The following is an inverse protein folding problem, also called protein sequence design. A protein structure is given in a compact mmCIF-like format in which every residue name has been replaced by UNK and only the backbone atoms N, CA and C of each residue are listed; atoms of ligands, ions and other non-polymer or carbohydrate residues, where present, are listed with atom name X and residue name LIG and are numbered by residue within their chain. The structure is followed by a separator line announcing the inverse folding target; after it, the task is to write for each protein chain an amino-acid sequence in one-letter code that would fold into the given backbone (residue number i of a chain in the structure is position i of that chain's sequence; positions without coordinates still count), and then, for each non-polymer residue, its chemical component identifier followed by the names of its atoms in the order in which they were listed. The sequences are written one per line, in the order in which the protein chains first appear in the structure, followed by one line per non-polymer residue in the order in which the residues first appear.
data_IF_111848531535
#
_entry.id   IF_111848531535
#
_cell.length_a   1.000
_cell.length_b   1.000
_cell.length_c   1.000
_cell.angle_alpha   90.00
_cell.angle_beta   90.00
_cell.angle_gamma   90.00
#
_symmetry.space_group_name_H-M   'P 1'
#
loop_
_entity.id
_entity.type
_entity.pdbx_description
1 polymer ?
#
# COMPACT_ATOMS: atom_id res chain seq x y z
N UNK A 1 20.29 -0.49 -19.14
CA UNK A 1 20.62 -1.54 -19.38
C UNK A 1 21.56 -2.02 -19.96
N UNK A 2 22.11 -3.26 -20.23
CA UNK A 2 23.30 -3.57 -21.57
C UNK A 2 22.64 -4.75 -22.42
N UNK A 3 23.10 -4.73 -23.75
CA UNK A 3 22.46 -5.31 -24.59
C UNK A 3 21.91 -6.82 -24.28
N UNK A 4 23.10 -7.65 -23.60
CA UNK A 4 22.50 -8.92 -23.56
C UNK A 4 21.17 -9.03 -22.07
N UNK A 5 21.32 -8.11 -21.20
CA UNK A 5 20.14 -8.30 -20.56
C UNK A 5 18.38 -8.08 -21.80
N UNK A 6 18.92 -7.05 -22.33
CA UNK A 6 17.44 -6.25 -23.25
C UNK A 6 17.54 -7.33 -24.17
N UNK A 7 18.10 -8.34 -24.61
CA UNK A 7 17.66 -9.28 -25.82
C UNK A 7 17.12 -10.33 -24.86
N UNK A 8 17.19 -10.27 -23.49
CA UNK A 8 16.73 -11.61 -22.79
C UNK A 8 15.53 -11.12 -22.49
N UNK A 9 15.30 -9.90 -21.93
CA UNK A 9 14.07 -9.43 -21.95
C UNK A 9 12.90 -9.14 -23.08
N UNK A 10 13.82 -8.92 -24.14
CA UNK A 10 12.58 -8.78 -25.29
C UNK A 10 12.09 -10.59 -25.86
N UNK A 11 13.36 -11.11 -26.06
CA UNK A 11 12.94 -12.71 -25.58
C UNK A 11 11.32 -12.76 -24.81
N UNK A 12 11.27 -12.64 -23.76
CA UNK A 12 10.87 -13.61 -22.40
C UNK A 12 9.37 -11.83 -22.89
N UNK A 13 9.23 -10.83 -23.17
CA UNK A 13 8.01 -10.10 -23.78
C UNK A 13 7.71 -11.05 -25.40
N UNK A 14 8.64 -11.07 -26.07
CA UNK A 14 8.03 -11.78 -27.36
C UNK A 14 7.25 -13.10 -26.81
N UNK A 15 7.27 -13.67 -26.00
CA UNK A 15 6.19 -14.88 -25.36
C UNK A 15 4.48 -14.18 -24.62
N UNK A 16 4.63 -13.08 -24.79
CA UNK A 16 3.54 -12.87 -23.87
C UNK A 16 2.20 -12.52 -25.22
N UNK A 17 1.12 -13.02 -24.99
CA UNK A 17 -0.07 -12.40 -25.62
C UNK A 17 -0.55 -11.61 -25.65
N UNK A 18 -0.26 -10.31 -24.51
CA UNK A 18 -0.76 -9.29 -24.48
C UNK A 18 0.51 -8.33 -24.20
N UNK A 19 1.27 -7.94 -25.13
CA UNK A 19 2.54 -6.90 -25.50
C UNK A 19 2.27 -5.56 -26.18
N UNK A 20 2.79 -4.85 -25.97
CA UNK A 20 3.43 -3.52 -26.63
C UNK A 20 4.26 -4.27 -27.57
N UNK A 21 4.16 -3.88 -28.53
CA UNK A 21 5.67 -4.24 -29.57
C UNK A 21 6.24 -3.19 -29.55
N UNK A 22 7.57 -3.23 -28.48
CA UNK A 22 8.97 -2.70 -28.53
C UNK A 22 9.61 -3.36 -28.44
N UNK A 23 10.67 -2.98 -28.93
CA UNK A 23 12.10 -3.71 -29.41
C UNK A 23 13.01 -2.71 -28.21
N UNK A 24 13.64 -2.87 -27.55
CA UNK A 24 14.54 -2.67 -26.55
C UNK A 24 16.14 -2.92 -26.82
N UNK A 25 16.68 -1.77 -27.00
CA UNK A 25 17.78 -1.89 -27.21
C UNK A 25 18.97 -0.34 -26.36
N UNK A 26 20.24 -0.99 -26.61
CA UNK A 26 21.24 0.00 -26.06
C UNK A 26 22.67 -0.25 -26.94
N UNK A 27 22.98 0.44 -27.00
CA UNK A 27 24.68 0.73 -27.35
C UNK A 27 25.90 0.18 -26.73
N UNK A 28 25.38 0.15 -24.84
CA UNK A 28 25.85 -0.58 -24.05
C UNK A 28 26.17 -2.59 -24.39
N UNK A 29 27.66 -2.58 -25.08
CA UNK A 29 27.79 -4.24 -25.50
C UNK A 29 27.98 -4.96 -23.95
N UNK A 30 28.69 -3.98 -22.95
CA UNK A 30 29.23 -4.80 -21.83
C UNK A 30 28.50 -5.57 -21.05
N UNK A 31 28.80 -6.38 -20.32
CA UNK A 31 28.02 -6.71 -19.29
C UNK A 31 27.92 -8.79 -19.94
N UNK A 32 27.48 -9.12 -19.06
CA UNK A 32 27.27 -10.46 -18.73
C UNK A 32 25.98 -11.17 -19.21
N UNK A 33 25.51 -12.40 -19.62
CA UNK A 33 24.58 -12.67 -19.78
C UNK A 33 23.54 -12.86 -18.22
N UNK A 34 22.80 -12.52 -18.42
CA UNK A 34 21.56 -12.98 -16.79
C UNK A 34 21.68 -14.40 -16.26
N UNK A 35 22.23 -14.81 -14.85
CA UNK A 35 22.27 -16.06 -14.86
C UNK A 35 20.84 -16.21 -13.92
N UNK A 36 20.60 -17.60 -14.21
CA UNK A 36 19.54 -17.98 -13.57
C UNK A 36 19.70 -19.03 -12.13
N UNK A 37 19.36 -18.50 -11.29
CA UNK A 37 19.93 -19.58 -10.14
C UNK A 37 18.69 -19.63 -9.37
N UNK A 38 18.75 -21.33 -9.23
CA UNK A 38 17.93 -22.05 -7.86
C UNK A 38 18.48 -22.26 -6.56
N UNK A 39 17.60 -22.02 -5.65
CA UNK A 39 18.12 -22.32 -4.31
C UNK A 39 16.68 -23.04 -3.52
N UNK A 40 17.58 -23.68 -2.31
CA UNK A 40 15.99 -25.13 -1.34
C UNK A 40 15.25 -24.18 -1.46
N UNK A 41 15.09 -22.78 -0.41
CA UNK A 41 14.39 -22.03 0.44
C UNK A 41 14.68 -20.73 0.39
N UNK A 42 13.50 -19.61 0.82
CA UNK A 42 13.61 -18.29 0.98
C UNK A 42 15.05 -17.99 1.81
N UNK A 43 15.54 -18.68 2.74
CA UNK A 43 17.02 -18.65 3.82
C UNK A 43 17.81 -18.22 3.13
N UNK A 44 18.00 -19.53 1.77
CA UNK A 44 19.04 -20.12 0.81
C UNK A 44 18.77 -18.65 -0.31
N UNK A 45 18.04 -18.20 -0.29
CA UNK A 45 17.65 -17.06 -1.38
C UNK A 45 18.72 -15.89 -0.76
N UNK A 46 18.39 -15.55 0.46
CA UNK A 46 18.49 -14.31 1.18
C UNK A 46 20.02 -14.01 1.47
N UNK A 47 20.29 -15.52 1.85
CA UNK A 47 21.75 -16.08 1.63
C UNK A 47 22.66 -15.96 0.36
N UNK A 48 22.39 -16.12 -0.61
CA UNK A 48 22.75 -16.36 -1.59
C UNK A 48 23.03 -14.76 -2.30
N UNK A 49 21.76 -13.92 -2.16
CA UNK A 49 21.96 -12.74 -2.58
C UNK A 49 22.87 -11.59 -1.89
N UNK A 50 22.68 -11.76 -0.46
CA UNK A 50 23.63 -11.19 0.64
C UNK A 50 25.05 -11.53 0.30
N UNK A 51 25.51 -12.84 0.02
CA UNK A 51 26.37 -13.28 0.02
C UNK A 51 27.18 -12.81 -1.75
N UNK A 52 26.40 -12.49 -2.58
CA UNK A 52 26.59 -11.81 -4.08
C UNK A 52 27.13 -10.58 -3.97
N UNK A 53 26.38 -9.79 -2.97
CA UNK A 53 26.19 -8.26 -2.51
C UNK A 53 27.45 -7.98 -1.90
N UNK A 54 28.18 -8.72 -1.02
CA UNK A 54 29.41 -8.65 -0.27
C UNK A 54 30.64 -8.82 -1.57
N UNK A 55 30.40 -10.23 -2.32
CA UNK A 55 31.37 -10.32 -3.66
C UNK A 55 32.16 -9.25 -4.30
N UNK A 56 30.34 -8.34 -5.00
CA UNK A 56 30.71 -7.74 -5.63
C UNK A 56 31.41 -6.41 -4.77
N UNK A 57 30.75 -6.30 -3.62
CA UNK A 57 31.84 -5.26 -2.98
C UNK A 57 33.17 -5.37 -2.98
N UNK A 58 33.70 -6.33 -2.77
CA UNK A 58 35.09 -6.50 -2.59
C UNK A 58 35.62 -6.68 -4.00
N UNK A 59 35.19 -6.63 -5.13
CA UNK A 59 35.60 -6.50 -6.38
C UNK A 59 35.01 -5.24 -6.53
N UNK A 60 34.96 -4.01 -5.40
CA UNK A 60 35.28 -2.74 -5.87
C UNK A 60 34.03 -1.80 -6.33
N UNK A 61 32.79 -2.86 -6.49
CA UNK A 61 31.18 -1.93 -6.62
C UNK A 61 30.61 -1.80 -5.20
N UNK A 62 30.24 -0.29 -5.35
CA UNK A 62 30.18 0.26 -4.07
C UNK A 62 28.23 -0.06 -3.91
N UNK A 63 27.88 -0.25 -2.40
CA UNK A 63 26.54 -0.77 -2.27
C UNK A 63 25.38 -0.25 -2.91
N UNK A 64 25.70 1.22 -3.32
CA UNK A 64 24.95 2.32 -3.39
C UNK A 64 24.56 1.85 -4.72
N UNK A 65 25.76 1.38 -5.77
CA UNK A 65 25.18 0.66 -7.12
C UNK A 65 24.63 -0.24 -7.45
N UNK A 66 24.41 -1.42 -6.20
CA UNK A 66 24.11 -2.72 -6.11
C UNK A 66 22.09 -2.61 -5.82
N UNK A 67 21.86 -3.22 -6.92
CA UNK A 67 19.95 -3.23 -6.51
C UNK A 67 19.58 -5.01 -6.74
N UNK A 68 18.56 -4.64 -5.69
CA UNK A 68 17.71 -6.11 -5.96
C UNK A 68 16.40 -6.31 -6.10
N UNK A 69 15.66 -6.70 -7.10
CA UNK A 69 14.69 -5.85 -7.32
C UNK A 69 13.16 -7.59 -7.01
N UNK A 70 12.39 -7.05 -6.35
CA UNK A 70 11.58 -8.25 -6.23
C UNK A 70 9.74 -7.80 -6.27
N UNK A 71 9.18 -8.86 -6.46
CA UNK A 71 7.59 -8.55 -7.47
C UNK A 71 6.79 -8.10 -6.07
N UNK A 72 6.82 -8.52 -4.97
CA UNK A 72 6.19 -8.53 -3.53
C UNK A 72 6.79 -7.89 -2.37
N UNK A 73 6.16 -7.38 -1.79
CA UNK A 73 7.24 -6.99 -0.33
C UNK A 73 7.58 -7.99 0.30
N UNK A 74 6.73 -9.08 0.31
CA UNK A 74 6.35 -10.23 1.42
C UNK A 74 8.26 -10.87 0.58
N UNK A 75 8.68 -11.28 -0.11
CA UNK A 75 9.86 -11.51 -0.97
C UNK A 75 11.07 -11.03 -0.17
N UNK A 76 11.28 -9.53 0.25
CA UNK A 76 12.31 -8.90 0.97
C UNK A 76 12.83 -9.31 2.41
N UNK A 77 11.23 -9.36 2.92
CA UNK A 77 11.46 -9.89 4.09
C UNK A 77 12.47 -10.55 4.81
N UNK A 78 12.64 -11.79 4.39
CA UNK A 78 13.80 -12.37 4.57
C UNK A 78 15.49 -11.85 4.31
N UNK A 79 15.37 -11.36 3.47
CA UNK A 79 16.62 -10.40 2.98
C UNK A 79 16.76 -9.26 3.71
N UNK A 80 15.85 -8.32 4.32
CA UNK A 80 15.84 -7.21 5.14
C UNK A 80 16.76 -7.90 6.77
N UNK A 81 16.16 -9.07 6.93
CA UNK A 81 16.71 -9.37 8.16
C UNK A 81 18.17 -10.32 7.75
N UNK A 82 18.43 -10.71 6.83
CA UNK A 82 19.56 -11.08 6.80
C UNK A 82 20.82 -9.77 6.49
N UNK A 83 20.25 -9.00 5.63
CA UNK A 83 21.24 -7.08 5.52
C UNK A 83 21.07 -6.94 6.94
N UNK A 84 20.43 -6.49 7.71
CA UNK A 84 20.31 -6.22 9.11
C UNK A 84 21.64 -6.90 9.98
N UNK A 85 21.11 -8.09 10.25
CA UNK A 85 21.84 -9.63 10.89
C UNK A 85 23.52 -8.85 10.22
N UNK A 86 23.69 -9.07 9.20
CA UNK A 86 25.33 -8.75 8.64
C UNK A 86 25.64 -7.23 8.90
N UNK A 87 24.55 -5.90 9.34
CA UNK A 87 25.16 -4.69 9.40
C UNK A 87 25.63 -4.00 7.85
N UNK A 88 24.35 -4.49 6.72
CA UNK A 88 24.84 -4.02 5.36
C UNK A 88 23.83 -3.14 5.33
N UNK A 89 24.36 -1.49 5.13
CA UNK A 89 23.28 -0.84 4.89
C UNK A 89 22.75 -0.98 3.61
N UNK A 90 21.23 -1.01 3.75
CA UNK A 90 20.28 -0.50 2.57
C UNK A 90 19.12 0.58 2.39
N UNK A 91 18.54 0.51 1.62
CA UNK A 91 17.57 1.47 1.09
C UNK A 91 16.51 0.44 0.33
N UNK A 92 15.46 0.56 0.86
CA UNK A 92 13.94 -0.15 -0.07
C UNK A 92 13.43 0.88 -0.06
N UNK A 93 13.04 0.91 -1.74
CA UNK A 93 12.04 1.44 -2.55
C UNK A 93 10.87 0.28 -2.72
N UNK A 94 9.64 1.61 -2.81
CA UNK A 94 8.72 1.07 -3.13
C UNK A 94 7.73 0.50 -2.22
N UNK A 95 8.39 0.05 -0.81
CA UNK A 95 7.58 -1.43 0.38
C UNK A 95 6.24 -0.21 0.81
N UNK A 96 6.26 1.00 1.18
CA UNK A 96 5.46 1.76 1.81
C UNK A 96 4.87 3.09 0.87
N UNK A 97 5.23 3.16 -0.38
CA UNK A 97 4.87 4.20 -1.04
C UNK A 97 3.27 4.09 -1.44
N UNK A 98 2.86 2.50 -1.25
CA UNK A 98 1.69 2.33 -1.75
C UNK A 98 0.43 3.16 -0.82
N UNK A 99 0.97 3.16 0.90
CA UNK A 99 0.49 3.87 1.76
C UNK A 99 0.39 5.70 1.54
N UNK A 100 1.00 5.95 0.36
CA UNK A 100 0.89 7.60 -0.19
C UNK A 100 -0.27 7.54 -1.56
N UNK A 101 -0.48 5.65 -1.98
CA UNK A 101 -1.20 5.97 -2.79
C UNK A 101 -3.00 6.24 -2.21
N UNK A 102 -3.36 7.15 -3.81
CA UNK A 102 -5.00 7.47 -3.61
C UNK A 102 -5.74 7.03 -2.90
N UNK A 103 -6.00 5.37 -3.51
CA UNK A 103 -7.27 4.56 -2.74
C UNK A 103 -6.46 4.02 -1.47
N UNK A 104 -5.33 3.78 -1.13
CA UNK A 104 -4.76 3.19 0.01
C UNK A 104 -5.37 4.13 1.14
N UNK A 105 -4.78 5.63 0.98
CA UNK A 105 -5.43 7.25 1.72
C UNK A 105 -7.10 6.73 1.83
N UNK A 106 -7.36 6.34 0.75
CA UNK A 106 -9.21 6.46 0.78
C UNK A 106 -9.82 5.43 1.66
N UNK A 107 -9.43 4.27 2.10
CA UNK A 107 -9.40 3.31 2.38
C UNK A 107 -9.05 3.27 3.95
N UNK A 108 -7.83 3.73 4.47
CA UNK A 108 -7.48 4.60 5.89
C UNK A 108 -8.28 5.57 6.34
N UNK A 109 -8.87 6.54 5.50
CA UNK A 109 -9.83 7.39 6.17
C UNK A 109 -10.96 6.90 6.69
N UNK A 110 -11.53 6.01 6.11
CA UNK A 110 -12.97 5.66 6.45
C UNK A 110 -12.13 5.18 7.65
N UNK A 111 -11.03 4.68 8.19
CA UNK A 111 -10.98 3.83 9.74
C UNK A 111 -10.43 4.95 10.58
N UNK A 112 -9.56 6.11 10.00
CA UNK A 112 -9.19 7.35 10.85
C UNK A 112 -10.53 8.19 11.11
N UNK A 113 -11.71 8.52 9.73
CA UNK A 113 -12.52 8.92 11.12
C UNK A 113 -13.35 8.62 11.33
N UNK A 114 -13.99 7.01 11.41
CA UNK A 114 -14.49 5.86 12.66
C UNK A 114 -13.95 6.39 13.61
N UNK A 115 -12.41 6.60 14.11
CA UNK A 115 -11.56 6.78 15.30
C UNK A 115 -11.25 7.71 15.75
N UNK A 116 -11.46 8.72 15.14
CA UNK A 116 -11.98 10.20 15.75
C UNK A 116 -12.82 10.88 14.44
N UNK A 117 -13.72 11.10 15.00
CA UNK A 117 -14.71 11.48 13.95
C UNK A 117 -14.70 13.53 14.17
N UNK A 118 -13.71 14.00 14.85
CA UNK A 118 -13.58 15.25 14.65
C UNK A 118 -11.87 15.43 13.58
N UNK A 119 -12.21 14.22 13.04
CA UNK A 119 -10.80 14.58 11.42
C UNK A 119 -11.46 14.59 10.74
N UNK A 120 -11.18 16.26 10.28
CA UNK A 120 -12.09 16.64 8.78
C UNK A 120 -11.51 16.48 7.79
N UNK A 121 -10.32 16.46 7.49
CA UNK A 121 -9.31 16.02 6.49
C UNK A 121 -9.91 14.35 6.36
N UNK A 122 -9.71 13.38 7.16
CA UNK A 122 -10.55 12.16 6.80
C UNK A 122 -11.95 12.06 6.32
N UNK A 123 -12.59 12.81 7.19
CA UNK A 123 -14.35 12.60 6.36
C UNK A 123 -14.59 13.38 5.37
N UNK A 124 -13.20 14.76 5.25
CA UNK A 124 -13.74 14.92 3.44
C UNK A 124 -13.19 14.37 2.51
N UNK A 125 -12.41 13.67 2.74
CA UNK A 125 -11.60 12.26 2.07
C UNK A 125 -12.81 11.08 1.56
N UNK A 126 -13.18 11.08 3.00
CA UNK A 126 -14.23 10.05 2.32
C UNK A 126 -15.61 10.62 2.17
N UNK A 127 -16.33 11.45 2.51
CA UNK A 127 -17.89 11.93 1.92
C UNK A 127 -17.45 11.95 0.25
N UNK A 128 -16.25 12.56 -0.14
CA UNK A 128 -16.24 12.78 -1.37
C UNK A 128 -16.47 11.81 -2.36
N UNK A 129 -16.06 10.53 -1.65
CA UNK A 129 -15.91 9.14 -2.54
C UNK A 129 -17.73 9.05 -2.45
N UNK A 130 -18.46 9.72 -2.27
CA UNK A 130 -19.82 9.58 -2.34
C UNK A 130 -20.22 10.43 -3.90
N UNK A 131 -21.19 9.93 -4.60
CA UNK A 131 -21.68 10.65 -5.95
C UNK A 131 -22.66 12.11 -4.90
N UNK A 132 -22.34 13.09 -5.86
CA UNK A 132 -22.81 14.31 -5.66
C UNK A 132 -21.99 15.26 -4.09
N UNK A 133 -21.24 14.61 -3.51
CA UNK A 133 -20.84 15.00 -2.21
C UNK A 133 -19.54 15.75 -2.79
N UNK A 134 -19.67 16.99 -3.10
CA UNK A 134 -18.39 17.50 -3.25
C UNK A 134 -18.62 18.53 -2.35
N UNK A 135 -17.04 19.51 -1.91
CA UNK A 135 -16.60 20.02 -0.63
C UNK A 135 -18.16 20.52 -0.18
N UNK A 136 -19.11 21.08 -0.75
CA UNK A 136 -19.66 21.99 0.17
C UNK A 136 -20.77 20.97 0.88
N UNK A 137 -21.26 19.87 0.08
CA UNK A 137 -22.22 19.29 0.83
C UNK A 137 -21.07 18.40 2.19
N UNK A 138 -19.75 17.91 1.92
CA UNK A 138 -19.18 17.52 2.52
C UNK A 138 -18.74 18.24 3.76
N UNK A 139 -19.11 20.01 3.67
CA UNK A 139 -18.68 20.59 5.00
C UNK A 139 -19.81 20.42 5.60
N UNK A 140 -20.78 20.42 5.04
CA UNK A 140 -22.22 20.53 5.53
C UNK A 140 -22.87 19.20 6.19
N UNK A 141 -22.04 18.06 5.65
CA UNK A 141 -22.25 16.81 6.56
C UNK A 141 -21.48 16.86 7.75
N UNK A 142 -20.17 17.19 7.72
CA UNK A 142 -19.48 17.94 9.21
C UNK A 142 -19.42 19.02 9.81
N UNK A 143 -20.39 19.71 9.68
CA UNK A 143 -20.94 20.77 10.51
C UNK A 143 -22.49 20.22 11.40
N UNK A 144 -22.96 19.42 10.05
CA UNK A 144 -24.22 19.01 10.79
C UNK A 144 -23.66 17.66 12.13
N UNK A 145 -22.73 17.16 11.75
CA UNK A 145 -21.70 15.98 12.83
C UNK A 145 -21.41 17.13 13.76
N UNK A 146 -21.01 18.10 13.57
CA UNK A 146 -20.20 19.00 14.93
C UNK A 146 -21.14 19.41 15.84
N UNK A 147 -22.57 19.96 15.16
CA UNK A 147 -24.06 20.02 15.95
C UNK A 147 -24.05 18.84 16.86
N UNK A 148 -23.96 17.57 16.50
CA UNK A 148 -24.47 16.59 17.30
C UNK A 148 -23.42 15.43 17.35
N UNK A 149 -22.44 16.46 18.23
CA UNK A 149 -20.98 15.70 19.45
C UNK A 149 -20.64 15.09 18.52
N UNK A 150 -20.14 14.94 17.07
CA UNK A 150 -19.48 14.16 16.46
C UNK A 150 -19.88 12.48 16.62
N UNK A 151 -21.37 12.43 16.63
CA UNK A 151 -21.35 10.86 17.00
C UNK A 151 -21.33 10.17 15.39
N UNK A 152 -21.06 9.53 15.19
CA UNK A 152 -21.33 9.02 13.70
C UNK A 152 -22.69 8.52 13.33
N UNK A 153 -23.11 8.00 14.15
CA UNK A 153 -24.93 7.87 14.05
C UNK A 153 -25.98 8.75 13.86
N UNK A 154 -25.41 10.05 13.43
CA UNK A 154 -25.86 11.45 13.27
C UNK A 154 -26.03 11.29 11.74
N UNK A 155 -25.32 10.75 10.95
CA UNK A 155 -25.28 10.85 9.58
C UNK A 155 -26.19 10.47 9.41
N UNK A 156 -27.22 9.55 9.92
CA UNK A 156 -28.28 8.96 9.02
C UNK A 156 -29.23 10.17 8.91
N UNK A 157 -28.99 11.16 9.97
CA UNK A 157 -30.32 12.16 9.89
C UNK A 157 -29.89 13.11 8.96
N UNK A 158 -28.61 13.41 8.45
CA UNK A 158 -28.56 14.32 7.33
C UNK A 158 -28.86 13.76 5.96
N UNK A 159 -29.30 14.95 5.39
CA UNK A 159 -29.71 14.78 4.14
C UNK A 159 -29.20 14.89 3.54
N UNK A 160 -28.83 13.97 2.66
CA UNK A 160 -27.53 13.78 1.70
C UNK A 160 -28.17 14.34 0.00
N UNK A 161 -27.12 14.32 -0.78
CA UNK A 161 -27.67 14.91 -2.10
C UNK A 161 -28.03 13.91 -2.36
N UNK A 162 -29.09 13.86 -3.59
CA UNK A 162 -30.12 13.14 -4.75
C UNK A 162 -29.07 12.00 -5.33
N UNK A 163 -27.90 12.48 -5.73
CA UNK A 163 -26.58 11.53 -6.53
C UNK A 163 -26.24 10.61 -5.33
N UNK A 164 -26.75 10.80 -4.20
CA UNK A 164 -26.20 9.84 -2.58
C UNK A 164 -26.77 8.81 -2.37
N UNK A 165 -27.75 9.36 -2.43
CA UNK A 165 -29.24 8.55 -2.35
C UNK A 165 -29.33 7.17 -2.23
N UNK A 166 -28.97 6.40 -2.80
CA UNK A 166 -28.35 5.17 -3.12
C UNK A 166 -27.56 4.55 -2.32
N UNK A 167 -26.56 5.49 -1.85
CA UNK A 167 -25.44 4.23 -1.17
C UNK A 167 -25.24 5.09 0.16
N UNK A 168 -26.11 5.86 0.51
CA UNK A 168 -25.93 6.90 1.46
C UNK A 168 -26.13 6.02 2.99
N UNK A 169 -27.63 4.94 2.78
CA UNK A 169 -27.84 3.89 4.07
C UNK A 169 -26.77 3.61 3.90
N UNK A 170 -26.48 2.35 3.70
CA UNK A 170 -25.30 1.86 3.51
C UNK A 170 -23.54 2.32 4.04
N UNK A 171 -23.78 3.69 3.72
CA UNK A 171 -22.44 4.00 3.91
C UNK A 171 -22.65 4.69 5.52
N UNK A 172 -23.92 4.93 5.77
CA UNK A 172 -24.40 5.20 7.48
C UNK A 172 -24.34 4.62 8.48
N UNK A 173 -24.66 2.85 7.68
CA UNK A 173 -24.45 1.91 8.48
C UNK A 173 -23.16 1.33 9.32
N UNK A 174 -22.37 1.09 7.61
CA UNK A 174 -20.75 1.23 7.72
C UNK A 174 -20.03 2.08 9.08
N UNK A 175 -20.15 3.37 9.06
CA UNK A 175 -19.91 4.40 9.41
C UNK A 175 -19.67 3.59 11.14
N UNK A 176 -21.42 4.10 11.04
CA UNK A 176 -21.72 3.72 12.68
C UNK A 176 -21.67 2.22 13.16
N UNK A 177 -20.93 1.08 12.31
CA UNK A 177 -20.23 0.27 12.98
C UNK A 177 -19.06 0.02 13.11
N UNK A 178 -18.12 0.88 12.41
CA UNK A 178 -16.44 1.37 12.52
C UNK A 178 -16.71 1.75 13.79
N UNK A 179 -17.48 2.64 13.85
CA UNK A 179 -17.25 4.27 15.22
C UNK A 179 -17.82 3.30 16.87
N UNK A 180 -18.83 2.38 16.51
CA UNK A 180 -19.39 1.75 17.64
C UNK A 180 -18.68 0.51 18.03
N UNK A 181 -18.07 -0.54 17.58
CA UNK A 181 -17.47 -1.49 17.38
C UNK A 181 -16.52 -1.55 18.91
N UNK A 182 -17.56 -2.19 19.72
CA UNK A 182 -16.84 -3.16 20.59
C UNK A 182 -15.93 -4.37 20.13
N UNK A 183 -14.82 -4.76 20.49
CA UNK A 183 -14.09 -5.66 19.73
C UNK A 183 -14.94 -6.68 20.12
N UNK A 184 -15.36 -7.25 19.49
CA UNK A 184 -16.35 -8.46 19.40
C UNK A 184 -14.94 -9.55 19.15
N UNK A 185 -15.83 -10.77 19.30
CA UNK A 185 -14.03 -12.26 18.85
C UNK A 185 -13.84 -12.09 17.61
N UNK A 186 -14.13 -11.17 16.51
CA UNK A 186 -13.63 -11.29 14.86
C UNK A 186 -11.87 -10.56 14.98
N UNK A 187 -11.75 -9.44 16.20
CA UNK A 187 -11.01 -8.59 16.18
C UNK A 187 -11.14 -7.52 15.24
N UNK A 188 -10.30 -6.53 15.46
CA UNK A 188 -10.25 -5.04 15.17
C UNK A 188 -10.21 -5.32 12.74
N UNK A 189 -9.48 -6.24 12.41
CA UNK A 189 -9.27 -6.43 11.41
C UNK A 189 -10.35 -6.81 10.24
N UNK A 190 -11.43 -7.15 11.34
CA UNK A 190 -12.37 -7.44 10.26
C UNK A 190 -13.41 -6.30 10.13
N UNK A 191 -13.21 -4.89 10.79
CA UNK A 191 -13.27 -3.77 10.55
C UNK A 191 -12.90 -3.33 8.95
N UNK A 192 -11.51 -3.86 8.62
CA UNK A 192 -10.55 -3.65 7.63
C UNK A 192 -11.44 -4.00 6.48
N UNK A 193 -11.83 -4.94 6.61
CA UNK A 193 -12.27 -5.94 5.54
C UNK A 193 -13.56 -5.66 5.45
N UNK A 194 -14.51 -5.31 6.49
CA UNK A 194 -15.63 -4.30 5.38
C UNK A 194 -16.07 -3.12 4.93
N UNK A 195 -14.92 -2.21 5.89
CA UNK A 195 -14.59 -1.16 4.69
C UNK A 195 -13.71 -1.48 3.43
N UNK A 196 -13.18 -2.61 3.04
CA UNK A 196 -12.55 -2.32 1.82
C UNK A 196 -13.78 -3.25 1.30
N UNK A 197 -14.71 -4.01 1.95
CA UNK A 197 -15.84 -4.33 0.81
C UNK A 197 -16.81 -3.27 0.69
N UNK A 198 -17.09 -2.15 1.13
CA UNK A 198 -17.80 -1.19 0.85
C UNK A 198 -16.90 -0.55 0.42
N UNK A 199 -15.90 -0.42 0.05
CA UNK A 199 -14.78 0.65 -0.60
C UNK A 199 -15.02 0.10 -1.96
N UNK A 200 -15.21 -0.97 -2.58
CA UNK A 200 -14.81 -1.43 -3.81
C UNK A 200 -15.30 -1.28 -4.75
N UNK A 201 -16.57 -1.43 -4.87
CA UNK A 201 -17.33 -0.32 -6.08
C UNK A 201 -16.90 1.28 -6.44
N UNK A 202 -15.98 1.90 -5.19
CA UNK A 202 -15.81 2.55 -4.98
C UNK A 202 -14.40 2.75 -5.89
N UNK A 203 -13.54 2.46 -6.14
CA UNK A 203 -12.13 1.60 -6.25
C UNK A 203 -12.27 1.62 -7.57
N UNK A 204 -13.34 0.80 -8.41
CA UNK A 204 -13.56 0.28 -9.54
C UNK A 204 -14.37 1.61 -10.33
N UNK A 205 -14.89 2.16 -9.51
CA UNK A 205 -15.31 3.69 -10.28
C UNK A 205 -14.36 4.68 -10.70
N UNK A 206 -13.31 4.89 -9.87
CA UNK A 206 -12.51 6.13 -9.20
C UNK A 206 -11.32 6.38 -10.25
N UNK A 207 -10.53 4.58 -10.01
CA UNK A 207 -9.34 4.13 -10.55
C UNK A 207 -9.37 3.28 -11.91
N UNK A 208 -8.36 3.40 -12.66
CA UNK A 208 -7.90 2.71 -13.38
C UNK A 208 -6.84 1.32 -13.22
N UNK A 209 -6.61 0.35 -13.70
CA UNK A 209 -5.65 -0.07 -12.93
C UNK A 209 -6.24 -1.33 -11.89
N UNK A 210 -7.72 -1.57 -11.92
CA UNK A 210 -7.63 -2.25 -10.59
C UNK A 210 -6.65 -3.22 -9.79
N UNK A 211 -6.62 -4.19 -10.60
CA UNK A 211 -5.65 -5.37 -10.28
C UNK A 211 -4.48 -5.05 -9.02
N UNK A 212 -3.99 -4.11 -9.65
CA UNK A 212 -2.51 -3.45 -8.57
C UNK A 212 -3.41 -2.80 -7.78
N UNK A 213 -4.13 -2.46 -7.61
CA UNK A 213 -4.62 -1.83 -5.97
C UNK A 213 -5.50 -2.48 -5.95
N UNK A 214 -6.04 -3.25 -5.84
CA UNK A 214 -6.47 -4.58 -5.24
C UNK A 214 -5.30 -5.11 -4.13
N UNK A 215 -4.23 -5.22 -5.00
CA UNK A 215 -3.15 -6.30 -4.68
C UNK A 215 -2.40 -4.75 -3.26
N UNK A 216 -2.63 -3.56 -3.61
CA UNK A 216 -2.25 -2.86 -2.91
C UNK A 216 -3.06 -3.07 -1.38
N UNK A 217 -4.31 -3.08 -1.67
CA UNK A 217 -5.43 -3.29 -0.79
C UNK A 217 -5.32 -4.59 0.35
N UNK A 218 -4.93 -5.58 -0.59
CA UNK A 218 -4.36 -7.10 0.36
C UNK A 218 -3.26 -6.79 1.03
N UNK A 219 -2.54 -6.20 0.71
CA UNK A 219 -1.11 -6.09 1.24
C UNK A 219 -1.45 -5.05 2.75
N UNK A 220 -2.44 -4.46 2.44
CA UNK A 220 -2.87 -3.29 3.66
C UNK A 220 -3.69 -4.34 5.10
N UNK A 221 -4.38 -5.39 4.34
CA UNK A 221 -4.81 -5.95 5.12
C UNK A 221 -3.40 -7.24 5.55
N UNK A 222 -3.04 -7.75 5.00
CA UNK A 222 -1.91 -8.36 5.34
C UNK A 222 -1.30 -7.81 6.88
N UNK A 223 -0.90 -6.42 6.47
CA UNK A 223 -0.04 -5.80 7.58
C UNK A 223 -0.79 -5.18 8.93
N UNK A 224 -2.04 -5.60 8.86
CA UNK A 224 -2.86 -5.28 9.86
C UNK A 224 -3.22 -6.05 11.10
N UNK A 225 -2.74 -7.33 10.19
CA UNK A 225 -2.82 -8.25 11.11
C UNK A 225 -1.15 -8.64 12.01
N UNK A 226 -0.60 -7.95 11.94
CA UNK A 226 0.66 -7.32 12.61
C UNK A 226 0.69 -6.56 13.86
N UNK A 227 -0.89 -6.15 14.01
CA UNK A 227 -1.42 -4.99 14.75
C UNK A 227 -2.48 -5.08 16.42
N UNK A 228 -1.74 -5.56 17.14
CA UNK A 228 -3.07 -5.82 17.99
C UNK A 228 -4.83 -4.75 17.91
N UNK A 229 -4.64 -3.53 17.73
CA UNK A 229 -5.61 -2.92 17.83
C UNK A 229 -5.42 -1.81 16.56
N UNK A 230 -6.58 -1.09 16.07
CA UNK A 230 -6.84 -0.11 15.07
C UNK A 230 -6.62 1.31 15.36
N UNK A 231 -5.99 1.49 16.37
CA UNK A 231 -5.53 2.84 16.78
C UNK A 231 -4.28 2.63 16.46
N UNK A 232 -3.55 1.56 17.58
CA UNK A 232 -1.97 1.38 17.12
C UNK A 232 -1.71 0.84 15.57
N UNK A 233 -2.28 0.55 14.72
CA UNK A 233 -2.14 0.40 13.43
C UNK A 233 -2.17 1.36 12.35
N UNK A 234 -2.99 2.49 13.00
CA UNK A 234 -3.39 4.02 12.04
C UNK A 234 -1.97 4.81 12.67
N UNK A 235 -1.80 4.54 14.37
CA UNK A 235 -0.50 5.79 14.45
C UNK A 235 0.89 5.28 13.91
N UNK A 236 0.97 3.88 13.95
CA UNK A 236 2.35 3.50 13.80
C UNK A 236 2.49 3.99 11.98
N UNK A 237 1.39 3.61 11.15
CA UNK A 237 1.57 3.74 9.83
C UNK A 237 1.50 5.96 9.46
N UNK A 238 1.14 5.92 10.41
CA UNK A 238 1.02 7.98 10.33
C UNK A 238 2.69 8.47 10.93
N UNK A 239 3.25 8.01 12.31
CA UNK A 239 3.82 8.27 12.88
C UNK A 239 5.35 7.92 12.37
N UNK A 240 5.82 6.87 12.44
CA UNK A 240 6.51 5.68 11.44
C UNK A 240 6.25 4.55 10.65
N UNK A 241 5.76 4.91 9.32
CA UNK A 241 5.51 4.33 8.27
C UNK A 241 6.98 3.49 8.22
N UNK A 242 6.96 2.07 8.20
CA UNK A 242 8.37 1.35 8.44
C UNK A 242 9.11 1.73 7.12
N UNK A 243 10.04 2.86 7.63
CA UNK A 243 10.48 3.55 6.80
C UNK A 243 11.66 2.66 6.50
N UNK A 244 11.99 2.74 5.15
CA UNK A 244 13.74 2.43 4.96
C UNK A 244 14.54 2.78 6.18
N UNK A 245 15.30 1.41 6.68
CA UNK A 245 16.06 2.06 7.67
C UNK A 245 17.57 2.36 6.77
N UNK A 246 17.44 3.92 6.86
CA UNK A 246 18.06 4.57 5.70
C UNK A 246 18.59 6.14 6.22
N UNK A 247 18.63 6.20 7.12
CA UNK A 247 18.87 7.79 7.71
C UNK A 247 20.38 7.71 8.16
N UNK A 248 21.04 7.06 7.79
CA UNK A 248 22.69 7.04 8.69
C UNK A 248 23.23 6.85 7.55
N UNK A 249 23.54 7.70 6.45
CA UNK A 249 24.35 7.33 5.25
C UNK A 249 24.61 9.09 5.11
N UNK A 250 25.22 9.70 6.18
CA UNK A 250 26.14 10.61 6.36
C UNK A 250 27.30 10.72 6.29
N UNK A 251 28.19 10.92 5.52
CA UNK A 251 29.45 11.51 4.83
C UNK A 251 30.43 10.12 4.69
#
# INVERSE_FOLDING_TARGET
STQPLLDSANCLIAESERQYRKNLYSERQDGGKPRYITVEDGDAEAEYVVTSILANRELGMALKEQAVLFRGAHHSDRLELELVRRNIPYVKFGGLKFLEAAHVKDLLSLLKWAENPRNEVAAFRVLKLLPGMGPANAARCFEHLAVNEHRMGALADFRAPAAAAREWPGFCELMASLAGAEIGDRGWQAQLTEARRWYQPHLERLYDGIDTREADLEQLEQISGRYPTRERFLTELTLDPPSAAGDLAGD
#
